data_IF_571173579048
#
_entry.id   IF_571173579048
#
_cell.length_a   1.000
_cell.length_b   1.000
_cell.length_c   1.000
_cell.angle_alpha   90.00
_cell.angle_beta   90.00
_cell.angle_gamma   90.00
#
_symmetry.space_group_name_H-M   'P 1'
#
loop_
_entity.id
_entity.type
_entity.pdbx_description
1 polymer ?
#
# COMPACT_ATOMS: atom_id res chain seq x y z
N UNK A 1 26.09 1.32 -8.74
CA UNK A 1 25.37 1.47 -9.52
C UNK A 1 24.15 1.07 -8.62
N UNK A 2 22.96 2.33 -7.71
CA UNK A 2 21.93 2.04 -7.29
C UNK A 2 21.00 1.37 -8.07
N UNK A 3 20.07 0.17 -7.42
CA UNK A 3 18.82 -0.54 -8.61
C UNK A 3 18.06 1.27 -7.53
N UNK A 4 17.58 1.81 -8.27
CA UNK A 4 16.20 2.89 -7.78
C UNK A 4 15.36 2.33 -7.67
N UNK A 5 14.37 2.69 -6.15
CA UNK A 5 12.96 2.17 -6.48
C UNK A 5 11.80 2.11 -7.41
N UNK A 6 11.50 0.70 -8.11
CA UNK A 6 10.97 0.56 -8.94
C UNK A 6 9.54 0.99 -9.11
N UNK A 7 9.03 0.93 -7.90
CA UNK A 7 7.98 1.70 -7.02
C UNK A 7 7.50 1.53 -6.25
N UNK A 8 5.97 1.92 -5.88
CA UNK A 8 5.19 1.22 -4.63
C UNK A 8 4.11 0.31 -5.47
N UNK A 9 4.42 -0.77 -4.27
CA UNK A 9 3.73 -2.21 -4.51
C UNK A 9 2.32 -2.32 -3.43
N UNK A 10 1.63 -2.39 -4.13
CA UNK A 10 -0.01 -2.35 -3.11
C UNK A 10 -0.12 -4.33 -3.47
N UNK A 11 -0.72 -4.78 -2.52
CA UNK A 11 -1.34 -5.94 -2.72
C UNK A 11 -2.46 -6.37 -2.28
N UNK A 12 -3.25 -7.50 -2.61
CA UNK A 12 -4.55 -8.32 -1.80
C UNK A 12 -3.93 -8.41 -0.22
N UNK A 13 -4.48 -8.53 0.88
CA UNK A 13 -4.66 -8.88 1.96
C UNK A 13 -4.11 -10.59 1.97
N UNK A 14 -4.35 -11.31 1.12
CA UNK A 14 -3.66 -12.55 0.71
C UNK A 14 -2.30 -12.85 1.03
N UNK A 15 -1.42 -11.89 0.50
CA UNK A 15 -0.06 -11.94 0.02
C UNK A 15 0.43 -11.53 1.09
N UNK A 16 -0.19 -11.06 2.15
CA UNK A 16 0.78 -11.09 3.67
C UNK A 16 0.90 -12.39 4.04
N UNK A 17 -0.16 -13.45 4.14
CA UNK A 17 -0.23 -14.92 4.34
C UNK A 17 1.29 -15.53 3.41
N UNK A 18 1.37 -15.42 2.86
CA UNK A 18 2.44 -15.93 1.89
C UNK A 18 3.49 -16.37 1.95
N UNK A 19 4.36 -17.37 1.95
CA UNK A 19 5.88 -17.10 2.29
C UNK A 19 6.53 -16.36 1.70
N UNK A 20 7.21 -15.58 3.17
CA UNK A 20 8.02 -14.94 2.77
C UNK A 20 8.98 -14.06 1.37
N UNK A 21 9.90 -15.67 1.68
CA UNK A 21 10.36 -15.90 0.55
C UNK A 21 9.93 -16.28 -0.93
N UNK A 22 8.50 -16.12 -1.00
CA UNK A 22 7.98 -16.16 -2.51
C UNK A 22 7.76 -14.91 -2.86
N UNK A 23 6.81 -13.88 -1.82
CA UNK A 23 6.18 -12.57 -2.17
C UNK A 23 7.25 -11.69 -1.34
N UNK A 24 6.88 -11.42 -0.02
CA UNK A 24 7.93 -10.14 0.26
C UNK A 24 9.48 -10.01 0.24
N UNK A 25 10.05 -11.10 0.22
CA UNK A 25 11.36 -10.87 0.24
C UNK A 25 11.96 -10.86 -1.68
N UNK A 26 11.29 -11.17 -2.48
CA UNK A 26 11.47 -11.20 -4.03
C UNK A 26 11.34 -9.67 -3.90
N UNK A 27 10.00 -9.29 -3.89
CA UNK A 27 9.48 -8.20 -4.54
C UNK A 27 10.78 -6.95 -3.89
N UNK A 28 11.23 -6.91 -2.70
CA UNK A 28 12.30 -6.18 -2.36
C UNK A 28 13.46 -6.31 -2.85
N UNK A 29 13.91 -7.30 -3.13
CA UNK A 29 15.26 -7.61 -4.09
C UNK A 29 14.75 -7.22 -5.73
N UNK A 30 13.64 -6.81 -6.21
CA UNK A 30 13.77 -6.67 -7.25
C UNK A 30 13.28 -4.85 -7.37
N UNK A 31 13.36 -4.33 -5.80
CA UNK A 31 13.51 -2.85 -5.73
C UNK A 31 12.05 -2.46 -5.18
N UNK A 32 11.41 -2.82 -5.20
CA UNK A 32 9.83 -2.45 -4.68
C UNK A 32 9.75 -1.91 -3.46
N UNK A 33 9.05 -0.87 -3.14
CA UNK A 33 8.52 -0.70 -1.41
C UNK A 33 6.84 -1.43 -1.46
N UNK A 34 6.88 -2.05 -0.21
CA UNK A 34 5.82 -2.68 -0.31
C UNK A 34 4.85 -2.22 1.13
N UNK A 35 3.58 -1.52 0.39
CA UNK A 35 2.53 -0.86 1.29
C UNK A 35 1.32 -2.30 1.30
N UNK A 36 1.04 -2.84 2.44
CA UNK A 36 0.48 -3.98 2.63
C UNK A 36 -1.28 -3.65 3.52
N UNK A 37 -2.30 -4.26 3.56
CA UNK A 37 -2.83 -4.18 4.22
C UNK A 37 -2.96 -5.53 4.91
N UNK A 38 -3.28 -5.15 6.41
CA UNK A 38 -3.21 -6.78 7.60
C UNK A 38 -4.81 -6.88 8.15
N UNK A 39 -4.98 -8.50 8.27
CA UNK A 39 -6.37 -9.09 8.84
C UNK A 39 -5.80 -8.35 10.51
N UNK A 40 -7.10 -8.61 10.80
CA UNK A 40 -7.16 -8.12 12.34
C UNK A 40 -6.17 -8.36 13.39
N UNK A 41 -6.01 -9.86 13.61
CA UNK A 41 -5.08 -10.33 13.93
C UNK A 41 -3.53 -10.35 13.97
N UNK A 42 -3.54 -9.51 13.31
CA UNK A 42 -2.17 -9.27 12.21
C UNK A 42 -1.47 -7.57 12.40
N UNK A 43 -2.69 -6.88 13.32
CA UNK A 43 -2.62 -5.81 13.70
C UNK A 43 -1.65 -5.22 15.07
N UNK A 44 -1.35 -4.61 15.32
CA UNK A 44 -0.44 -4.17 16.65
C UNK A 44 0.77 -4.45 16.55
N UNK A 45 1.43 -4.82 17.58
CA UNK A 45 2.49 -5.35 17.73
C UNK A 45 2.95 -6.94 17.14
N UNK A 46 4.05 -7.01 15.98
CA UNK A 46 3.82 -8.26 15.44
C UNK A 46 5.13 -8.98 16.12
N UNK A 47 6.30 -8.22 16.44
CA UNK A 47 7.55 -9.14 16.89
C UNK A 47 8.69 -8.27 17.42
N UNK A 48 9.83 -8.61 17.47
CA UNK A 48 11.18 -8.08 17.99
C UNK A 48 11.99 -7.81 17.18
N UNK A 49 12.60 -7.56 16.32
CA UNK A 49 13.89 -7.63 15.85
C UNK A 49 15.09 -6.65 15.94
N UNK A 50 16.34 -7.22 16.42
CA UNK A 50 17.76 -6.56 16.70
C UNK A 50 17.69 -5.72 17.82
N UNK A 51 16.21 -6.32 18.90
CA UNK A 51 15.94 -5.28 19.83
C UNK A 51 14.94 -3.81 19.81
N UNK A 52 14.75 -3.75 18.23
CA UNK A 52 13.63 -2.76 18.24
C UNK A 52 11.76 -3.63 17.87
N UNK A 53 11.19 -2.82 17.90
CA UNK A 53 9.53 -3.37 18.11
C UNK A 53 9.15 -3.29 16.99
N UNK A 54 8.17 -4.42 16.57
CA UNK A 54 7.68 -4.32 14.73
C UNK A 54 6.14 -4.15 15.18
N UNK A 55 6.15 -2.90 15.13
CA UNK A 55 4.55 -2.70 14.89
C UNK A 55 4.14 -1.77 13.46
N UNK A 56 2.75 -2.74 13.11
CA UNK A 56 2.03 -2.65 11.86
C UNK A 56 3.38 -2.83 10.91
N UNK A 57 4.26 -3.60 10.95
CA UNK A 57 5.32 -3.11 9.96
C UNK A 57 6.23 -2.17 9.93
N UNK A 58 6.15 -1.58 11.10
CA UNK A 58 7.26 -0.29 11.09
C UNK A 58 8.15 -0.62 12.13
N UNK A 59 9.60 -0.90 12.84
CA UNK A 59 10.45 -0.98 13.27
C UNK A 59 10.42 0.39 13.90
N UNK A 60 10.38 -0.08 15.52
CA UNK A 60 9.57 1.40 16.41
C UNK A 60 11.36 1.19 17.65
N UNK A 61 11.24 2.46 18.38
CA UNK A 61 11.70 2.09 19.64
C UNK A 61 11.20 1.01 20.05
N UNK A 62 12.15 0.42 21.20
CA UNK A 62 11.69 -0.81 22.15
C UNK A 62 10.66 -0.33 23.59
N UNK A 63 11.06 1.21 23.67
CA UNK A 63 10.30 2.08 24.73
C UNK A 63 9.73 3.07 24.18
N UNK A 64 8.53 2.52 23.42
CA UNK A 64 7.22 3.48 22.38
C UNK A 64 6.33 3.05 23.25
N UNK A 65 5.36 4.08 23.92
CA UNK A 65 4.41 4.00 24.80
C UNK A 65 3.60 2.94 24.51
N UNK A 66 2.76 1.87 25.37
CA UNK A 66 2.43 0.78 25.20
C UNK A 66 0.87 1.28 24.15
N UNK A 67 0.17 2.24 24.83
CA UNK A 67 -1.08 2.68 24.19
C UNK A 67 -1.01 3.11 23.07
N UNK A 68 0.28 3.74 22.71
CA UNK A 68 1.00 3.98 21.05
C UNK A 68 0.89 2.14 20.32
N UNK A 69 1.83 1.45 20.71
CA UNK A 69 2.33 0.39 20.21
C UNK A 69 1.22 -1.16 19.61
N UNK A 70 -0.17 -0.62 20.89
CA UNK A 70 -1.40 -1.19 20.59
C UNK A 70 -2.42 -0.35 20.18
N UNK A 71 -2.41 0.89 19.82
CA UNK A 71 -3.09 1.63 18.97
C UNK A 71 -4.00 0.99 17.72
N UNK A 72 -4.10 -0.02 17.31
CA UNK A 72 -4.35 -0.78 16.11
C UNK A 72 -4.89 -2.43 16.57
N UNK A 73 -4.48 -2.94 17.84
CA UNK A 73 -4.57 -4.11 18.35
C UNK A 73 -5.86 -4.25 18.27
N UNK A 74 -6.56 -5.42 17.18
CA UNK A 74 -7.82 -5.60 17.34
C UNK A 74 -9.22 -4.86 16.55
N UNK A 75 -8.82 -3.86 16.09
CA UNK A 75 -9.25 -2.81 15.64
C UNK A 75 -10.01 -3.93 14.32
N UNK A 76 -11.33 -3.83 13.93
CA UNK A 76 -11.70 -4.65 13.22
C UNK A 76 -11.38 -3.94 11.55
N UNK A 77 -12.22 -4.46 10.68
CA UNK A 77 -12.02 -3.76 8.89
C UNK A 77 -12.39 -2.31 8.93
N UNK A 78 -14.04 -2.44 9.44
CA UNK A 78 -14.67 -1.07 9.21
C UNK A 78 -13.68 0.19 9.83
N UNK A 79 -13.47 0.00 11.13
CA UNK A 79 -12.67 1.41 12.27
C UNK A 79 -11.74 1.36 10.98
N UNK A 80 -10.93 0.96 9.99
CA UNK A 80 -9.79 0.88 9.91
C UNK A 80 -9.78 1.68 7.74
N UNK A 81 -11.23 1.04 8.04
CA UNK A 81 -11.98 2.13 6.72
C UNK A 81 -12.03 3.30 6.74
N UNK A 82 -12.69 3.24 8.10
CA UNK A 82 -13.36 4.61 8.20
C UNK A 82 -12.69 5.28 8.86
N UNK A 83 -11.25 5.29 9.35
CA UNK A 83 -10.36 6.16 9.91
C UNK A 83 -10.94 7.81 9.07
N UNK A 84 -11.01 8.46 10.50
CA UNK A 84 -11.43 9.96 9.78
C UNK A 84 -10.16 10.74 10.49
N UNK A 85 -9.83 11.44 10.00
CA UNK A 85 -9.24 12.89 10.64
C UNK A 85 -9.79 13.48 12.13
N UNK A 86 -8.84 13.67 12.48
CA UNK A 86 -8.98 14.10 14.64
C UNK A 86 -10.40 13.25 15.35
N UNK A 87 -9.98 11.97 14.82
CA UNK A 87 -10.27 11.03 15.80
C UNK A 87 -8.92 10.27 16.58
N UNK A 88 -9.62 9.92 18.28
CA UNK A 88 -8.59 9.77 18.63
C UNK A 88 -7.55 8.18 18.65
N UNK A 89 -8.10 7.59 17.65
CA UNK A 89 -7.41 6.65 17.15
C UNK A 89 -6.16 7.34 16.05
N UNK A 90 -6.93 8.02 14.88
CA UNK A 90 -5.75 9.01 14.03
C UNK A 90 -4.79 9.77 15.12
N UNK A 91 -4.99 10.48 16.45
CA UNK A 91 -4.30 10.77 16.95
C UNK A 91 -3.49 9.76 17.68
N UNK A 92 -3.55 8.40 17.91
CA UNK A 92 -3.06 7.92 18.39
C UNK A 92 -1.66 7.21 17.55
N UNK A 93 -2.04 7.03 15.92
CA UNK A 93 -1.29 6.49 15.09
C UNK A 93 -0.17 7.73 14.68
N UNK A 94 -0.63 8.97 14.30
CA UNK A 94 -0.11 9.92 14.31
C UNK A 94 1.02 9.96 15.37
N UNK A 95 0.50 10.06 16.92
CA UNK A 95 1.71 9.70 17.72
C UNK A 95 2.82 8.68 17.85
N UNK A 96 2.48 7.79 17.30
CA UNK A 96 3.55 6.58 16.94
C UNK A 96 4.59 6.88 15.82
N UNK A 97 4.68 8.08 14.84
CA UNK A 97 5.63 8.76 13.72
C UNK A 97 6.97 8.96 14.71
N UNK A 98 6.93 9.77 15.89
CA UNK A 98 8.41 9.94 16.32
C UNK A 98 9.33 8.76 17.14
N UNK A 99 8.59 7.96 17.23
CA UNK A 99 8.98 6.65 17.84
C UNK A 99 9.59 5.51 16.83
N UNK A 100 9.25 5.67 15.66
CA UNK A 100 9.31 4.85 14.27
C UNK A 100 11.07 4.64 14.27
N UNK A 101 11.98 4.06 13.80
CA UNK A 101 13.48 4.12 13.51
C UNK A 101 13.45 4.50 12.40
N UNK A 102 14.23 5.62 11.77
CA UNK A 102 14.57 6.34 11.00
C UNK A 102 15.44 6.26 9.65
N UNK A 103 15.10 5.91 8.47
CA UNK A 103 16.02 5.45 7.45
C UNK A 103 16.90 6.47 7.45
N UNK A 104 18.19 5.45 7.82
CA UNK A 104 19.34 6.49 7.83
C UNK A 104 20.08 6.37 6.76
N UNK A 105 19.99 5.20 5.63
CA UNK A 105 20.78 4.83 4.46
C UNK A 105 19.58 3.84 3.66
N UNK A 106 19.02 4.43 2.31
CA UNK A 106 18.59 3.74 1.41
C UNK A 106 18.74 2.66 1.15
N UNK A 107 18.17 1.34 0.88
CA UNK A 107 18.32 0.46 -0.05
C UNK A 107 19.71 0.15 -1.05
N UNK A 108 20.81 -0.45 -0.29
CA UNK A 108 21.99 -0.88 -1.35
C UNK A 108 21.41 -1.78 -2.43
N UNK A 109 22.60 -1.88 -3.31
CA UNK A 109 22.38 -3.07 -4.69
C UNK A 109 21.90 -4.40 -4.17
N UNK A 110 21.95 -4.68 -2.80
CA UNK A 110 21.66 -5.87 -2.18
C UNK A 110 20.27 -5.99 -1.13
N UNK A 111 19.11 -4.45 -1.66
CA UNK A 111 18.37 -4.26 -0.91
C UNK A 111 18.43 -4.27 0.60
N UNK A 112 19.49 -4.02 1.30
CA UNK A 112 19.49 -3.89 2.42
C UNK A 112 19.41 -2.22 2.78
N UNK A 113 18.44 -2.30 3.67
CA UNK A 113 18.35 -0.67 4.25
C UNK A 113 19.58 -0.24 5.83
N UNK A 114 19.24 0.71 6.20
CA UNK A 114 20.04 1.07 7.43
C UNK A 114 18.98 1.88 7.96
N UNK A 115 18.37 1.56 9.19
CA UNK A 115 17.81 2.46 10.03
C UNK A 115 18.32 2.50 11.77
N UNK A 116 18.23 3.85 12.05
CA UNK A 116 18.75 4.49 13.00
C UNK A 116 17.87 4.89 14.49
N UNK A 117 18.08 4.87 15.03
CA UNK A 117 17.14 5.27 16.55
C UNK A 117 16.75 6.58 16.27
N UNK A 118 15.41 6.87 16.64
CA UNK A 118 14.99 8.12 16.26
C UNK A 118 15.48 9.16 17.51
N UNK A 119 15.86 9.11 18.60
CA UNK A 119 16.90 9.42 19.46
C UNK A 119 18.01 10.04 19.16
N UNK A 120 18.91 9.34 17.81
CA UNK A 120 19.77 9.74 17.62
C UNK A 120 19.73 10.76 16.12
N UNK A 121 21.05 10.91 15.60
CA UNK A 121 21.70 11.70 14.47
C UNK A 121 21.28 13.34 14.47
N UNK A 122 21.41 14.36 13.82
CA UNK A 122 21.36 15.38 13.65
C UNK A 122 20.18 16.33 14.43
N UNK A 123 18.81 15.27 13.89
CA UNK A 123 17.72 15.79 14.26
C UNK A 123 17.13 14.79 14.79
N UNK A 124 17.10 14.65 15.96
CA UNK A 124 16.45 14.00 17.03
C UNK A 124 14.61 13.82 16.92
N UNK A 125 13.88 12.72 16.96
CA UNK A 125 12.28 12.74 16.90
C UNK A 125 11.74 12.69 18.44
N UNK A 126 12.50 12.04 19.06
CA UNK A 126 12.11 11.57 20.35
C UNK A 126 13.40 12.47 21.42
N UNK A 127 12.85 12.88 23.05
CA UNK A 127 14.01 12.50 23.86
C UNK A 127 14.22 11.92 24.48
N UNK A 128 15.39 10.51 24.33
CA UNK A 128 15.64 9.21 25.15
C UNK A 128 16.68 9.30 26.16
N UNK A 129 16.32 9.63 27.70
CA UNK A 129 17.11 9.75 28.55
C UNK A 129 18.16 8.06 28.27
N UNK A 130 17.44 7.07 28.09
CA UNK A 130 19.07 6.51 27.70
C UNK A 130 19.53 5.89 27.14
N UNK A 131 19.05 6.69 25.74
CA UNK A 131 20.32 7.00 24.64
C UNK A 131 21.26 8.01 25.10
N UNK A 132 20.79 9.36 25.42
CA UNK A 132 22.01 9.86 26.22
C UNK A 132 22.59 9.56 27.56
N UNK A 133 22.30 8.83 28.25
CA UNK A 133 23.49 8.24 29.03
C UNK A 133 24.07 7.21 28.31
N UNK A 134 23.74 5.77 27.63
CA UNK A 134 24.83 5.14 26.99
C UNK A 134 25.61 5.95 25.78
N UNK A 135 24.96 7.12 25.17
CA UNK A 135 25.90 7.19 24.22
C UNK A 135 26.91 8.23 24.41
N UNK A 136 26.73 8.81 25.70
CA UNK A 136 27.47 9.93 26.48
C UNK A 136 27.19 11.03 25.79
N UNK A 137 25.60 11.84 25.58
CA UNK A 137 25.41 12.75 24.79
C UNK A 137 25.51 13.76 26.06
N UNK A 138 26.01 15.29 25.37
CA UNK A 138 25.85 16.09 26.37
C UNK A 138 24.12 16.51 26.68
N UNK A 139 24.26 17.40 27.68
CA UNK A 139 22.91 18.07 28.24
C UNK A 139 23.03 19.07 27.14
N UNK A 140 21.93 19.24 26.84
CA UNK A 140 21.45 20.67 25.66
C UNK A 140 21.62 21.65 26.72
N UNK A 141 22.70 22.62 25.89
CA UNK A 141 22.95 24.09 26.31
C UNK A 141 21.03 24.76 26.46
N UNK A 142 20.68 25.64 27.21
CA UNK A 142 19.40 26.12 27.11
C UNK A 142 19.60 26.95 25.84
N UNK A 143 19.11 27.12 25.12
CA UNK A 143 18.86 27.75 23.87
C UNK A 143 17.59 28.93 24.22
N UNK A 144 17.83 30.16 23.83
CA UNK A 144 16.13 31.04 23.62
C UNK A 144 15.77 30.60 22.09
N UNK A 145 14.32 30.37 22.18
CA UNK A 145 13.51 30.06 21.23
C UNK A 145 12.87 30.85 20.41
N UNK A 146 12.61 31.48 19.41
CA UNK A 146 11.42 32.00 19.03
C UNK A 146 10.26 31.70 19.02
N UNK A 147 9.70 31.81 19.68
CA UNK A 147 8.20 31.27 19.47
C UNK A 147 6.92 31.62 18.65
N UNK A 148 7.50 32.95 17.53
CA UNK A 148 7.16 33.53 16.62
C UNK A 148 7.49 32.31 15.23
N UNK A 149 8.60 31.72 15.45
CA UNK A 149 9.08 30.77 14.09
C UNK A 149 8.37 29.40 14.89
N UNK A 150 7.57 29.39 14.24
CA UNK A 150 6.67 27.66 14.41
C UNK A 150 7.98 26.50 13.81
N UNK A 151 8.37 26.77 13.14
CA UNK A 151 9.73 25.94 12.96
C UNK A 151 10.80 25.66 14.01
N UNK A 152 11.17 26.80 14.13
CA UNK A 152 12.54 26.80 15.55
C UNK A 152 11.36 26.01 16.84
N UNK A 153 10.35 26.05 17.02
CA UNK A 153 9.53 25.42 18.02
C UNK A 153 9.62 24.34 17.98
N UNK A 154 9.37 23.52 16.84
CA UNK A 154 9.31 22.17 16.69
C UNK A 154 9.86 21.38 16.69
N UNK A 155 11.30 22.24 16.01
CA UNK A 155 12.39 21.38 15.79
C UNK A 155 13.21 21.27 17.54
N UNK A 156 13.11 22.25 18.23
CA UNK A 156 13.57 22.27 19.86
C UNK A 156 13.38 20.96 20.82
N UNK A 157 14.30 20.70 21.60
CA UNK A 157 14.09 19.32 22.21
C UNK A 157 13.09 19.88 23.76
N UNK A 158 12.48 20.47 23.86
CA UNK A 158 11.38 20.40 24.93
C UNK A 158 9.96 20.01 23.88
N UNK A 159 9.66 20.24 22.83
CA UNK A 159 8.63 19.73 21.79
C UNK A 159 8.79 18.79 21.67
N UNK A 160 9.66 17.95 21.91
CA UNK A 160 9.86 16.63 21.45
C UNK A 160 8.87 15.41 22.36
N UNK A 161 8.53 14.27 21.93
CA UNK A 161 8.24 13.27 23.42
C UNK A 161 9.24 12.65 23.51
N UNK A 162 9.06 12.74 25.19
CA UNK A 162 10.31 12.12 25.72
C UNK A 162 9.77 10.56 25.76
N UNK A 163 10.84 9.52 25.75
CA UNK A 163 11.05 7.86 25.29
C UNK A 163 10.30 7.88 26.98
N UNK A 164 9.21 7.20 26.97
CA UNK A 164 9.09 6.31 29.16
C UNK A 164 9.82 5.87 29.55
N UNK A 165 11.16 5.51 29.57
CA UNK A 165 12.04 4.89 30.45
C UNK A 165 11.59 4.80 32.01
N UNK A 166 11.52 3.42 32.53
CA UNK A 166 11.20 3.73 33.94
C UNK A 166 12.25 4.48 34.82
N UNK A 167 11.62 4.90 35.80
CA UNK A 167 12.32 5.76 36.67
C UNK A 167 13.28 4.88 37.41
N UNK A 168 13.61 3.87 37.77
CA UNK A 168 14.60 2.74 38.29
C UNK A 168 15.42 2.78 37.69
N UNK A 169 15.31 2.55 36.06
CA UNK A 169 16.56 2.23 34.86
C UNK A 169 17.41 3.76 34.85
N UNK A 170 16.32 5.28 34.91
CA UNK A 170 16.88 6.14 34.91
C UNK A 170 17.77 6.69 35.94
N UNK A 171 17.79 5.87 37.22
CA UNK A 171 18.19 6.41 38.17
C UNK A 171 19.77 5.36 38.33
N UNK A 172 19.31 4.00 37.84
CA UNK A 172 20.56 3.15 38.32
C UNK A 172 20.83 2.68 36.44
N UNK A 173 21.21 2.86 35.27
CA UNK A 173 20.95 2.89 34.06
C UNK A 173 21.58 1.49 33.69
N UNK A 174 21.24 0.67 33.33
CA UNK A 174 21.65 -0.63 33.10
C UNK A 174 22.34 -1.00 32.25
N UNK A 175 23.77 -2.20 32.48
CA UNK A 175 24.67 -2.14 31.91
C UNK A 175 24.67 -2.16 30.05
N UNK A 176 25.45 -1.71 29.11
CA UNK A 176 25.30 -1.52 27.51
C UNK A 176 24.88 -3.43 27.17
N UNK A 177 25.93 -4.55 27.71
CA UNK A 177 25.06 -5.74 26.95
C UNK A 177 24.02 -6.06 27.60
N UNK A 178 23.01 -5.72 28.34
CA UNK A 178 21.45 -5.64 28.76
C UNK A 178 20.37 -5.07 27.69
N UNK A 179 21.01 -4.14 27.46
CA UNK A 179 19.84 -3.29 26.60
C UNK A 179 19.92 -4.02 25.25
N UNK A 180 18.31 -3.23 24.66
CA UNK A 180 17.94 -4.03 23.28
C UNK A 180 19.22 -3.07 22.46
N UNK A 181 19.64 -4.11 21.39
CA UNK A 181 20.68 -3.91 20.17
C UNK A 181 20.49 -2.55 19.61
N UNK A 182 19.70 -2.07 19.00
CA UNK A 182 19.33 -1.06 18.58
C UNK A 182 19.60 -0.01 19.83
N UNK A 183 19.37 0.12 20.86
CA UNK A 183 20.03 1.08 22.07
C UNK A 183 21.02 0.66 22.34
N UNK A 184 21.86 -0.13 22.20
CA UNK A 184 23.32 -0.77 22.41
C UNK A 184 24.44 0.03 21.24
N UNK A 185 23.64 0.29 19.42
CA UNK A 185 24.34 0.57 18.62
C UNK A 185 23.28 1.36 17.71
N UNK A 186 23.74 2.54 17.77
CA UNK A 186 21.94 3.55 17.67
C UNK A 186 21.68 3.15 15.68
N UNK A 187 22.14 2.49 15.27
CA UNK A 187 21.65 1.86 13.89
C UNK A 187 22.02 0.71 13.48
N UNK A 188 20.99 0.10 13.42
CA UNK A 188 20.72 -1.03 12.83
C UNK A 188 20.73 -1.45 11.01
N UNK A 189 21.14 -2.36 10.80
CA UNK A 189 21.31 -2.66 9.10
C UNK A 189 20.14 -4.03 9.05
N UNK A 190 19.26 -3.54 8.11
CA UNK A 190 18.50 -5.05 7.68
C UNK A 190 17.90 -5.42 6.10
N UNK A 191 18.48 -6.37 6.26
CA UNK A 191 18.79 -7.13 5.04
C UNK A 191 17.40 -7.53 4.17
N UNK A 192 17.25 -7.75 2.79
CA UNK A 192 15.91 -8.34 2.91
C UNK A 192 15.97 -10.14 3.71
N UNK A 193 14.77 -10.39 3.77
CA UNK A 193 14.89 -11.68 4.81
C UNK A 193 15.46 -12.04 6.42
N UNK A 194 15.98 -10.61 6.12
CA UNK A 194 16.87 -10.46 7.95
C UNK A 194 15.40 -10.64 9.37
N UNK A 195 14.45 -9.98 9.31
CA UNK A 195 13.26 -10.42 9.69
C UNK A 195 12.28 -11.64 9.69
N UNK A 196 13.42 -12.64 9.12
CA UNK A 196 12.72 -13.99 8.81
C UNK A 196 11.37 -14.12 8.29
N UNK A 197 10.51 -14.73 9.40
CA UNK A 197 9.36 -14.82 9.23
C UNK A 197 8.28 -13.45 9.42
N UNK A 198 8.64 -12.85 10.38
CA UNK A 198 7.77 -11.17 10.06
C UNK A 198 8.41 -10.25 9.19
N UNK A 199 9.57 -10.87 8.21
CA UNK A 199 9.67 -9.90 6.71
C UNK A 199 8.11 -9.76 6.22
N UNK A 200 7.12 -10.34 6.43
CA UNK A 200 6.18 -10.55 5.29
C UNK A 200 4.86 -8.99 6.31
N UNK A 201 5.16 -9.51 7.30
CA UNK A 201 4.53 -7.65 7.58
C UNK A 201 5.60 -6.30 7.43
N UNK A 202 6.96 -6.46 7.24
CA UNK A 202 7.66 -5.22 6.96
C UNK A 202 6.88 -4.39 6.49
N UNK A 203 6.24 -3.14 6.47
CA UNK A 203 5.99 -2.00 5.54
C UNK A 203 7.55 -1.19 5.36
N UNK A 204 7.31 -0.33 4.11
CA UNK A 204 8.04 0.91 3.81
C UNK A 204 7.59 2.14 3.78
N UNK A 205 6.15 1.81 3.83
CA UNK A 205 5.36 3.56 4.62
C UNK A 205 4.62 3.13 5.96
N UNK A 206 4.46 3.69 6.88
CA UNK A 206 3.71 3.53 8.34
C UNK A 206 2.18 3.23 8.14
N UNK A 207 1.86 2.24 8.51
CA UNK A 207 0.28 1.44 8.02
C UNK A 207 -0.29 2.75 9.07
N UNK A 208 -1.51 3.12 8.23
CA UNK A 208 -2.63 3.69 8.43
C UNK A 208 -2.00 5.50 8.37
N UNK A 209 -1.03 6.11 8.26
CA UNK A 209 -0.61 7.19 8.19
C UNK A 209 -0.87 8.12 6.52
N UNK A 210 -1.16 9.08 6.61
CA UNK A 210 -1.58 9.43 5.39
C UNK A 210 -1.14 9.33 4.46
N UNK A 211 0.23 9.14 4.22
CA UNK A 211 0.90 8.66 2.86
C UNK A 211 0.54 7.39 3.03
N UNK A 212 0.86 6.60 3.65
CA UNK A 212 0.10 4.88 3.38
C UNK A 212 -1.52 5.08 2.48
N UNK A 213 -2.42 5.53 3.42
CA UNK A 213 -3.25 5.46 2.60
C UNK A 213 -3.37 6.40 1.27
N UNK A 214 -2.31 7.43 1.13
CA UNK A 214 -2.75 7.86 -0.21
C UNK A 214 -2.19 7.35 -1.61
N UNK A 215 -0.81 6.18 -0.90
CA UNK A 215 -0.98 5.15 -1.64
C UNK A 215 -1.30 4.21 -1.78
N UNK A 216 -2.03 3.43 -0.88
CA UNK A 216 -2.83 2.09 -0.53
C UNK A 216 -4.15 2.36 -1.29
N UNK A 217 -4.75 3.06 -1.33
CA UNK A 217 -6.29 3.39 -1.88
C UNK A 217 -6.20 3.59 -2.83
N UNK A 218 -5.65 4.15 -3.85
CA UNK A 218 -5.91 4.11 -5.42
C UNK A 218 -5.38 2.53 -6.08
N UNK A 219 -4.37 2.35 -5.24
CA UNK A 219 -4.23 0.70 -5.91
C UNK A 219 -5.36 -0.27 -5.70
N UNK A 220 -5.69 -0.47 -4.22
CA UNK A 220 -6.66 -1.27 -4.08
C UNK A 220 -7.78 -1.15 -4.93
N UNK A 221 -8.61 0.40 -5.42
CA UNK A 221 -9.51 0.84 -5.36
C UNK A 221 -9.38 0.08 -7.17
N UNK A 222 -7.99 0.37 -7.96
CA UNK A 222 -7.96 -0.15 -9.12
C UNK A 222 -7.85 -2.08 -9.27
N UNK A 223 -6.86 -2.44 -7.89
CA UNK A 223 -7.23 -4.47 -7.97
C UNK A 223 -8.90 -4.84 -7.78
N UNK A 224 -9.55 -3.82 -7.00
CA UNK A 224 -10.68 -4.42 -6.82
C UNK A 224 -11.73 -3.62 -8.04
N UNK A 225 -11.68 -2.67 -8.57
CA UNK A 225 -12.30 -2.78 -9.77
C UNK A 225 -11.95 -3.68 -10.96
N UNK A 226 -10.53 -4.15 -11.30
CA UNK A 226 -10.17 -5.19 -12.11
C UNK A 226 -10.71 -6.64 -11.45
N UNK A 227 -10.70 -6.71 -10.49
CA UNK A 227 -11.11 -8.32 -10.03
C UNK A 227 -12.99 -8.28 -10.02
N UNK A 228 -13.86 -7.18 -9.81
CA UNK A 228 -15.37 -7.06 -10.14
C UNK A 228 -15.48 -6.81 -11.69
N UNK A 229 -14.92 -6.68 -12.75
CA UNK A 229 -14.48 -6.45 -13.67
C UNK A 229 -14.63 -8.29 -14.70
N UNK A 230 -13.43 -9.20 -13.83
CA UNK A 230 -13.27 -10.72 -14.17
C UNK A 230 -14.40 -11.10 -13.25
N UNK A 231 -15.29 -10.59 -12.26
CA UNK A 231 -16.42 -11.63 -11.96
C UNK A 231 -17.80 -11.11 -12.01
N UNK A 232 -17.87 -10.54 -13.29
CA UNK A 232 -18.92 -9.68 -14.01
C UNK A 232 -19.65 -10.83 -14.75
N UNK A 233 -20.89 -10.46 -14.92
CA UNK A 233 -21.84 -11.61 -15.03
C UNK A 233 -21.49 -12.08 -16.43
N UNK A 234 -20.95 -11.53 -17.63
CA UNK A 234 -20.75 -12.55 -18.83
C UNK A 234 -19.82 -13.21 -18.83
N UNK A 235 -18.45 -13.41 -18.25
CA UNK A 235 -17.23 -13.84 -18.18
C UNK A 235 -17.26 -14.60 -16.57
N UNK A 236 -17.45 -13.83 -15.91
CA UNK A 236 -17.29 -14.70 -14.14
C UNK A 236 -16.28 -15.88 -14.36
N UNK A 237 -14.87 -15.48 -13.88
CA UNK A 237 -13.99 -16.02 -13.77
C UNK A 237 -14.41 -17.07 -12.17
N UNK A 238 -14.83 -16.79 -11.39
CA UNK A 238 -15.10 -17.19 -9.95
C UNK A 238 -16.33 -18.44 -10.25
N UNK A 239 -17.40 -18.12 -11.28
CA UNK A 239 -18.39 -19.41 -11.47
C UNK A 239 -17.55 -20.52 -12.34
N UNK A 240 -18.01 -21.88 -11.55
CA UNK A 240 -17.39 -23.27 -12.05
C UNK A 240 -18.89 -23.48 -13.38
N UNK A 241 -19.89 -22.83 -13.12
CA UNK A 241 -20.50 -23.22 -14.55
C UNK A 241 -20.10 -22.64 -15.64
N UNK A 242 -19.82 -21.04 -15.39
CA UNK A 242 -18.86 -20.67 -16.74
C UNK A 242 -17.45 -21.78 -17.13
N UNK A 243 -17.39 -22.45 -16.29
CA UNK A 243 -15.64 -22.97 -16.40
C UNK A 243 -15.89 -24.74 -16.71
N UNK A 244 -16.56 -24.87 -17.49
CA UNK A 244 -17.34 -26.39 -18.03
C UNK A 244 -15.94 -27.01 -18.64
N UNK A 245 -14.95 -26.08 -19.02
CA UNK A 245 -13.73 -27.38 -19.70
C UNK A 245 -13.07 -28.32 -18.50
N UNK A 246 -13.03 -29.56 -18.42
CA UNK A 246 -12.17 -30.31 -16.87
C UNK A 246 -10.50 -30.53 -17.50
N UNK A 247 -10.19 -30.63 -16.23
CA UNK A 247 -8.74 -30.99 -16.39
C UNK A 247 -7.92 -29.42 -16.55
N UNK A 248 -6.44 -29.61 -15.69
CA UNK A 248 -5.77 -28.49 -15.80
C UNK A 248 -5.64 -27.26 -16.60
N UNK A 249 -5.00 -28.39 -17.77
CA UNK A 249 -4.80 -27.34 -19.16
C UNK A 249 -5.98 -27.01 -19.84
N UNK A 250 -7.04 -27.45 -19.89
CA UNK A 250 -8.62 -26.87 -20.68
C UNK A 250 -8.37 -25.72 -19.68
N UNK A 251 -8.85 -25.81 -18.41
CA UNK A 251 -8.85 -24.53 -17.04
C UNK A 251 -8.03 -23.71 -17.75
N UNK A 252 -6.25 -23.45 -17.31
CA UNK A 252 -5.65 -22.87 -17.79
C UNK A 252 -5.96 -22.13 -18.73
N UNK A 253 -5.97 -22.39 -20.15
CA UNK A 253 -6.36 -22.01 -21.44
C UNK A 253 -7.68 -21.28 -20.98
N UNK A 254 -8.80 -21.83 -21.01
CA UNK A 254 -10.03 -20.98 -20.34
C UNK A 254 -9.56 -19.85 -20.00
N UNK A 255 -9.25 -19.58 -18.48
CA UNK A 255 -9.10 -18.96 -18.10
C UNK A 255 -7.83 -17.47 -18.77
N UNK A 256 -7.12 -18.36 -19.51
CA UNK A 256 -6.61 -17.47 -20.33
C UNK A 256 -7.10 -16.14 -21.40
N UNK A 257 -8.30 -17.13 -21.79
CA UNK A 257 -8.83 -16.66 -22.61
C UNK A 257 -9.95 -14.97 -22.49
N UNK A 258 -10.42 -15.95 -21.27
CA UNK A 258 -11.39 -15.03 -20.31
C UNK A 258 -10.48 -13.92 -19.87
N UNK A 259 -9.59 -13.92 -19.51
CA UNK A 259 -8.80 -12.74 -19.14
C UNK A 259 -7.94 -12.27 -20.14
N UNK A 260 -8.17 -12.37 -21.31
CA UNK A 260 -8.19 -12.02 -23.21
C UNK A 260 -9.34 -11.06 -23.07
N UNK A 261 -10.50 -11.37 -22.94
CA UNK A 261 -11.70 -11.12 -23.00
C UNK A 261 -12.28 -9.92 -22.14
N UNK A 262 -11.42 -9.83 -20.69
CA UNK A 262 -11.70 -8.62 -19.89
C UNK A 262 -10.60 -7.92 -20.50
N UNK A 263 -9.44 -8.08 -20.97
CA UNK A 263 -8.35 -6.72 -20.91
C UNK A 263 -9.16 -6.32 -22.25
N UNK A 264 -9.58 -6.96 -23.55
CA UNK A 264 -10.59 -6.54 -25.04
C UNK A 264 -11.35 -5.46 -24.40
N UNK A 265 -12.33 -5.45 -23.39
CA UNK A 265 -13.42 -4.82 -22.99
C UNK A 265 -13.31 -3.77 -22.40
N UNK A 266 -11.90 -3.65 -21.69
CA UNK A 266 -11.30 -2.56 -20.63
C UNK A 266 -10.68 -1.70 -21.89
N UNK A 267 -9.90 -1.80 -23.38
CA UNK A 267 -9.68 -1.13 -24.10
C UNK A 267 -10.72 -0.49 -25.02
N UNK A 268 -11.13 -1.39 -25.26
CA UNK A 268 -12.61 -0.62 -26.17
C UNK A 268 -13.07 0.75 -25.07
N UNK A 269 -13.50 -0.17 -24.05
CA UNK A 269 -14.31 1.28 -23.07
C UNK A 269 -13.50 2.47 -22.85
N UNK A 270 -11.82 2.55 -22.50
CA UNK A 270 -11.13 2.93 -22.56
C UNK A 270 -11.04 4.17 -23.85
N UNK A 271 -11.13 3.95 -25.17
CA UNK A 271 -11.33 4.07 -26.24
C UNK A 271 -12.73 4.90 -26.54
N UNK A 272 -13.63 4.32 -25.84
CA UNK A 272 -15.06 4.83 -26.26
C UNK A 272 -14.94 5.92 -25.11
N UNK A 273 -14.40 6.37 -23.89
CA UNK A 273 -14.30 7.80 -23.14
C UNK A 273 -13.58 8.57 -23.84
N UNK A 274 -12.45 8.05 -24.04
CA UNK A 274 -10.96 9.01 -24.30
C UNK A 274 -11.22 9.22 -25.74
N UNK A 275 -11.86 8.56 -26.69
CA UNK A 275 -12.01 9.77 -27.89
C UNK A 275 -13.11 10.63 -27.90
N UNK A 276 -12.28 11.94 -28.39
CA UNK A 276 -12.61 13.23 -28.05
C UNK A 276 -14.11 13.04 -28.59
N UNK A 277 -15.65 13.46 -28.63
CA UNK A 277 -16.52 14.15 -28.87
C UNK A 277 -16.32 14.77 -30.15
N UNK A 278 -16.08 14.40 -31.01
CA UNK A 278 -16.09 15.29 -32.63
C UNK A 278 -17.27 15.65 -32.54
N UNK A 279 -17.53 16.86 -31.60
CA UNK A 279 -18.75 17.83 -32.31
C UNK A 279 -19.08 18.37 -33.61
N UNK A 280 -19.75 17.35 -34.14
CA UNK A 280 -20.14 17.49 -35.39
C UNK A 280 -20.48 18.86 -35.92
N UNK A 281 -19.55 19.46 -36.69
CA UNK A 281 -20.03 20.55 -37.16
C UNK A 281 -20.57 20.40 -38.43
N UNK A 282 -21.98 20.75 -38.41
CA UNK A 282 -23.29 20.47 -38.48
C UNK A 282 -22.21 20.84 -40.17
N UNK A 283 -22.22 19.87 -41.33
CA UNK A 283 -21.85 19.98 -42.63
C UNK A 283 -23.49 20.19 -43.54
N UNK A 284 -23.72 21.44 -43.54
CA UNK A 284 -25.17 21.81 -44.04
C UNK A 284 -24.83 21.33 -45.90
N UNK A 285 -25.54 19.74 -46.03
CA UNK A 285 -25.99 19.43 -47.56
C UNK A 285 -26.71 20.40 -48.26
N UNK A 286 -25.38 21.20 -48.78
CA UNK A 286 -26.48 21.77 -50.10
C UNK A 286 -26.97 20.61 -50.71
N UNK A 287 -28.31 20.61 -51.32
CA UNK A 287 -28.74 19.92 -52.12
C UNK A 287 -28.47 20.10 -53.51
N UNK A 288 -27.72 19.02 -54.03
CA UNK A 288 -27.15 18.03 -55.49
C UNK A 288 -29.07 18.34 -56.15
N UNK A 289 -28.80 19.45 -57.20
CA UNK A 289 -29.77 19.34 -58.68
C UNK A 289 -29.33 17.61 -59.02
N UNK A 290 -30.61 17.02 -59.49
CA UNK A 290 -30.98 15.91 -60.06
C UNK A 290 -30.65 15.64 -61.17
N UNK A 291 -30.11 14.43 -61.38
CA UNK A 291 -30.28 13.60 -63.00
C UNK A 291 -31.29 12.78 -62.62
N UNK A 292 -32.35 12.22 -63.43
CA UNK A 292 -33.24 11.28 -63.49
C UNK A 292 -32.75 9.79 -64.08
N UNK A 293 -32.94 8.96 -62.96
CA UNK A 293 -32.45 7.32 -63.21
C UNK A 293 -33.73 6.87 -64.17
N UNK A 294 -33.44 6.14 -65.19
CA UNK A 294 -34.14 5.57 -66.31
C UNK A 294 -34.75 4.18 -65.47
N UNK A 295 -35.80 3.67 -65.41
CA UNK A 295 -36.63 2.47 -64.86
C UNK A 295 -35.76 0.97 -64.79
N UNK A 296 -35.61 0.17 -64.25
CA UNK A 296 -34.68 -1.09 -64.32
C UNK A 296 -35.81 -2.28 -64.95
N UNK A 297 -35.12 -3.07 -65.62
CA UNK A 297 -35.56 -4.03 -66.66
C UNK A 297 -36.42 -5.54 -65.31
N UNK A 298 -37.61 -5.58 -65.86
CA UNK A 298 -38.06 -6.78 -65.03
C UNK A 298 -37.87 -7.97 -66.03
N UNK A 299 -36.64 -8.53 -64.78
CA UNK A 299 -36.45 -10.02 -64.94
C UNK A 299 -35.48 -10.79 -63.87
N UNK A 300 -36.64 -10.74 -62.20
CA UNK A 300 -35.96 -11.39 -61.41
C UNK A 300 -37.13 -11.79 -60.44
N UNK A 301 -36.53 -13.39 -60.27
CA UNK A 301 -37.52 -14.38 -59.32
C UNK A 301 -37.79 -13.40 -57.85
N UNK A 302 -39.25 -13.87 -57.49
CA UNK A 302 -39.40 -13.10 -55.51
C UNK A 302 -38.93 -14.62 -54.97
N UNK A 303 -38.40 -13.92 -53.75
CA UNK A 303 -37.87 -15.04 -52.46
C UNK A 303 -39.43 -15.57 -52.10
N UNK A 304 -39.03 -17.22 -51.41
CA UNK A 304 -40.38 -17.91 -50.95
C UNK A 304 -40.50 -16.99 -49.40
N UNK A 305 -42.01 -17.60 -49.77
CA UNK A 305 -42.94 -17.22 -48.58
C UNK A 305 -42.93 -18.23 -47.33
N UNK A 306 -42.87 -17.78 -46.18
CA UNK A 306 -42.56 -18.13 -44.97
C UNK A 306 -43.93 -18.28 -44.08
N UNK A 307 -44.52 -19.43 -44.03
CA UNK A 307 -45.88 -19.56 -43.47
C UNK A 307 -45.63 -19.57 -41.90
N UNK A 308 -47.19 -18.45 -41.61
CA UNK A 308 -46.84 -18.47 -39.97
C UNK A 308 -48.11 -19.31 -39.55
N UNK A 309 -47.59 -20.18 -38.43
CA UNK A 309 -48.23 -21.07 -37.74
C UNK A 309 -49.39 -20.21 -36.84
N UNK A 310 -50.75 -20.12 -37.15
CA UNK A 310 -51.69 -19.56 -35.99
C UNK A 310 -52.01 -20.77 -34.88
N UNK A 311 -51.64 -20.75 -33.89
CA UNK A 311 -52.55 -21.68 -32.72
C UNK A 311 -54.26 -20.94 -32.48
N UNK A 312 -55.00 -21.98 -32.73
CA UNK A 312 -56.64 -21.47 -32.07
C UNK A 312 -56.71 -22.51 -30.91
N UNK A 313 -56.87 -21.84 -29.87
CA UNK A 313 -57.92 -22.51 -28.98
C UNK A 313 -57.18 -23.76 -27.91
#
# INVERSE_FOLDING_TARGET
MTVPPTGLLAADRAYTDQITEHFAQRVRTLGYQLILDYKQQHRGVQGTHQGALLVDGSLACPAMPHALAHATTGLNDKAVRDLADGTELSERIAGREPYFLKLKESADERGSIRLQCPAGGPSPAVVCPRFNQVHRVPAPRPAVVDLSDKRATAAHTAAKPTVPIPQGERLRPLPQAELPRICQKPTITIRPGALGKLDKFRQDRHYLHPTWQDAYRPERANIEGLNGRAKSHGIDISDPTKRLAHGRVAQTILLALMICSINLHILFSWQQTTRPQTTGTAHEIAPLAGSASTPPDAAGLPPPIRLEIRETI
#
